data_IF_575202563615
#
_entry.id   IF_575202563615
#
_cell.length_a   1.000
_cell.length_b   1.000
_cell.length_c   1.000
_cell.angle_alpha   90.00
_cell.angle_beta   90.00
_cell.angle_gamma   90.00
#
_symmetry.space_group_name_H-M   'P 1'
#
loop_
_entity.id
_entity.type
_entity.pdbx_description
1 polymer ?
#
# COMPACT_ATOMS: atom_id res chain seq x y z
N UNK A 1 -0.30 -23.14 -12.48
CA UNK A 1 -1.43 -21.93 -12.09
C UNK A 1 -0.09 -20.55 -11.01
N UNK A 2 0.47 -19.69 -11.46
CA UNK A 2 1.23 -19.29 -10.70
C UNK A 2 0.30 -17.94 -10.04
N UNK A 3 -1.31 -18.46 -9.82
CA UNK A 3 -2.16 -17.66 -8.88
C UNK A 3 -1.61 -16.77 -7.65
N UNK A 4 -0.88 -17.52 -6.82
CA UNK A 4 -0.29 -16.45 -5.64
C UNK A 4 0.46 -15.69 -5.44
N UNK A 5 1.32 -15.32 -6.15
CA UNK A 5 1.70 -14.40 -6.59
C UNK A 5 1.06 -12.88 -7.79
N UNK A 6 0.02 -13.53 -8.12
CA UNK A 6 -0.40 -12.23 -8.82
C UNK A 6 -1.57 -11.89 -7.82
N UNK A 7 -1.81 -12.88 -7.24
CA UNK A 7 -2.77 -12.10 -6.27
C UNK A 7 -2.82 -11.61 -5.03
N UNK A 8 -0.84 -11.26 -4.33
CA UNK A 8 -0.27 -10.78 -3.32
C UNK A 8 -0.14 -9.37 -4.21
N UNK A 9 -0.18 -9.62 -5.31
CA UNK A 9 0.50 -7.94 -6.52
C UNK A 9 -1.10 -7.16 -5.90
N UNK A 10 -1.94 -7.95 -7.23
CA UNK A 10 -3.32 -7.10 -6.79
C UNK A 10 -3.90 -7.20 -5.64
N UNK A 11 -3.51 -7.72 -4.14
CA UNK A 11 -4.03 -7.47 -3.22
C UNK A 11 -3.06 -6.37 -2.69
N UNK A 12 -1.99 -6.28 -2.78
CA UNK A 12 -1.36 -4.93 -2.33
C UNK A 12 -1.07 -3.86 -2.94
N UNK A 13 -1.39 -3.99 -4.55
CA UNK A 13 -2.17 -2.64 -5.28
C UNK A 13 -3.75 -1.85 -4.89
N UNK A 14 -4.52 -2.75 -4.40
CA UNK A 14 -5.80 -2.78 -3.61
C UNK A 14 -5.78 -1.94 -2.38
N UNK A 15 -4.70 -1.86 -1.59
CA UNK A 15 -4.40 -1.67 -0.22
C UNK A 15 -3.32 -0.57 -0.24
N UNK A 16 -2.70 -0.32 -1.47
CA UNK A 16 -1.91 1.24 -1.87
C UNK A 16 -3.20 2.09 -1.93
N UNK A 17 -3.87 1.85 -2.88
CA UNK A 17 -5.13 3.11 -3.34
C UNK A 17 -6.20 2.97 -2.54
N UNK A 18 -6.08 1.93 -1.29
CA UNK A 18 -7.11 2.23 -0.42
C UNK A 18 -7.10 2.86 1.14
N UNK A 19 -5.37 2.80 0.93
CA UNK A 19 -4.25 3.75 1.36
C UNK A 19 -4.34 5.12 1.44
N UNK A 20 -4.21 5.40 -0.01
CA UNK A 20 -4.19 6.77 -0.42
C UNK A 20 -6.01 7.66 -0.27
N UNK A 21 -7.01 7.06 -0.67
CA UNK A 21 -7.83 7.28 -0.17
C UNK A 21 -8.45 7.56 1.46
N UNK A 22 -7.46 6.49 2.22
CA UNK A 22 -7.50 6.90 3.68
C UNK A 22 -6.94 8.47 4.08
N UNK A 23 -6.03 8.48 3.58
CA UNK A 23 -4.84 9.78 3.55
C UNK A 23 -5.75 11.01 3.18
N UNK A 24 -6.81 10.90 1.99
CA UNK A 24 -7.49 12.04 1.50
C UNK A 24 -8.54 12.16 2.17
N UNK A 25 -8.92 11.36 3.27
CA UNK A 25 -10.09 10.98 4.19
C UNK A 25 -9.83 12.04 5.34
N UNK A 26 -8.87 11.43 6.01
CA UNK A 26 -8.44 11.94 7.44
C UNK A 26 -7.64 12.93 7.55
N UNK A 27 -6.94 13.75 6.44
CA UNK A 27 -5.94 14.65 6.52
C UNK A 27 -6.27 15.86 7.34
N UNK A 28 -7.59 16.38 7.52
CA UNK A 28 -8.25 17.22 8.50
C UNK A 28 -8.21 17.06 9.71
N UNK A 29 -8.21 15.52 10.04
CA UNK A 29 -8.56 14.57 11.08
C UNK A 29 -6.97 15.08 11.96
N UNK A 30 -7.34 15.60 13.47
CA UNK A 30 -5.96 15.57 14.45
C UNK A 30 -6.41 14.73 15.20
N UNK A 31 -4.58 14.08 15.38
CA UNK A 31 -4.83 13.33 16.66
C UNK A 31 -4.76 14.00 17.90
N UNK A 32 -5.49 13.27 19.19
CA UNK A 32 -5.33 14.33 20.04
C UNK A 32 -4.44 13.83 21.43
N UNK A 33 -4.11 12.97 20.84
CA UNK A 33 -2.83 12.40 21.80
C UNK A 33 -1.29 13.36 21.34
N UNK A 34 -1.34 13.43 19.58
CA UNK A 34 0.20 13.88 18.76
C UNK A 34 -0.12 15.20 18.54
N UNK A 35 -1.27 15.83 17.99
CA UNK A 35 -1.35 17.37 17.68
C UNK A 35 -1.36 17.20 16.41
N UNK A 36 -1.13 16.47 16.01
CA UNK A 36 -0.94 16.07 14.45
C UNK A 36 -1.74 15.51 13.70
N UNK A 37 -2.05 16.04 12.22
CA UNK A 37 -3.15 15.17 11.34
C UNK A 37 -2.61 13.60 11.20
N UNK A 38 -4.00 12.92 11.53
CA UNK A 38 -3.86 11.54 11.32
C UNK A 38 -3.52 11.16 9.99
N UNK A 39 -3.44 11.67 9.11
CA UNK A 39 -2.97 11.11 8.01
C UNK A 39 -1.15 11.12 7.73
N UNK A 40 -0.54 11.81 8.61
CA UNK A 40 0.59 11.85 8.69
C UNK A 40 1.19 10.36 9.15
N UNK A 41 1.08 9.69 10.23
CA UNK A 41 1.22 8.21 10.91
C UNK A 41 0.55 7.18 9.73
N UNK A 42 -1.04 7.22 9.39
CA UNK A 42 -1.33 6.63 8.11
C UNK A 42 -0.94 6.49 6.83
N UNK A 43 0.54 7.30 6.43
CA UNK A 43 1.22 7.36 5.24
C UNK A 43 1.95 6.49 4.85
N UNK A 44 2.20 5.57 6.19
CA UNK A 44 3.07 4.49 6.23
C UNK A 44 2.18 3.08 4.96
N UNK A 45 1.11 3.22 5.38
CA UNK A 45 0.29 2.18 4.73
C UNK A 45 0.36 1.86 3.78
N UNK A 46 -0.43 3.37 2.30
CA UNK A 46 0.25 3.79 0.70
C UNK A 46 1.85 3.31 0.78
N UNK A 47 2.60 4.09 1.03
CA UNK A 47 4.10 4.14 0.85
C UNK A 47 4.36 2.46 1.25
N UNK A 48 4.30 1.81 2.63
CA UNK A 48 4.70 0.62 2.33
C UNK A 48 3.77 -0.57 1.16
N UNK A 49 2.86 -0.63 1.39
CA UNK A 49 1.80 -1.36 0.22
C UNK A 49 2.41 -1.09 -1.21
N UNK A 50 2.84 0.20 -1.42
CA UNK A 50 3.40 0.79 -2.86
C UNK A 50 4.42 -0.13 -3.00
N UNK A 51 5.63 0.09 -1.93
CA UNK A 51 6.78 -0.81 -2.55
C UNK A 51 6.83 -2.34 -2.44
N UNK A 52 5.40 -2.80 -1.30
CA UNK A 52 5.06 -4.39 -1.88
C UNK A 52 4.59 -4.50 -3.05
N UNK A 53 3.90 -3.60 -3.69
CA UNK A 53 3.84 -4.00 -5.02
C UNK A 53 4.83 -3.76 -5.74
N UNK A 54 5.50 -2.93 -5.93
CA UNK A 54 6.40 -2.96 -7.02
C UNK A 54 7.65 -4.28 -6.78
N UNK A 55 8.02 -5.05 -5.55
CA UNK A 55 8.55 -6.06 -5.26
C UNK A 55 7.91 -7.28 -5.80
N UNK A 56 6.41 -7.62 -5.45
CA UNK A 56 5.82 -8.35 -6.13
C UNK A 56 5.31 -8.48 -7.67
N UNK A 57 5.74 -7.69 -8.18
CA UNK A 57 5.67 -7.18 -9.64
C UNK A 57 7.20 -7.89 -10.47
N UNK A 58 8.19 -7.61 -9.54
CA UNK A 58 9.85 -8.06 -9.90
C UNK A 58 9.68 -9.40 -9.65
N UNK A 59 9.30 -9.87 -8.42
CA UNK A 59 8.90 -10.99 -8.30
C UNK A 59 8.27 -12.17 -9.27
N UNK A 60 6.74 -11.24 -9.82
CA UNK A 60 6.12 -12.44 -10.91
C UNK A 60 7.36 -12.37 -12.30
N UNK A 61 7.99 -11.29 -12.71
CA UNK A 61 9.07 -10.83 -13.51
C UNK A 61 10.01 -11.95 -13.90
N UNK A 62 10.17 -12.25 -12.34
CA UNK A 62 11.78 -12.95 -12.26
C UNK A 62 11.54 -14.25 -12.74
N UNK A 63 10.07 -14.70 -11.76
CA UNK A 63 9.61 -16.38 -12.20
C UNK A 63 8.91 -16.51 -13.50
N UNK A 64 8.60 -15.57 -14.06
CA UNK A 64 8.18 -15.83 -15.88
C UNK A 64 9.23 -15.74 -16.94
N UNK A 65 10.31 -14.71 -16.59
CA UNK A 65 10.90 -14.38 -17.53
C UNK A 65 12.56 -15.37 -17.61
N UNK A 66 12.49 -15.89 -16.18
CA UNK A 66 13.74 -16.63 -15.83
C UNK A 66 13.41 -18.05 -15.55
#
# INVERSE_FOLDING_TARGET
MRIIPILEVVAAASVTYNGILLLLRTYKQITPALGISVAIPYAAVPFGFFFMTLFGIEHILDITLG
#
